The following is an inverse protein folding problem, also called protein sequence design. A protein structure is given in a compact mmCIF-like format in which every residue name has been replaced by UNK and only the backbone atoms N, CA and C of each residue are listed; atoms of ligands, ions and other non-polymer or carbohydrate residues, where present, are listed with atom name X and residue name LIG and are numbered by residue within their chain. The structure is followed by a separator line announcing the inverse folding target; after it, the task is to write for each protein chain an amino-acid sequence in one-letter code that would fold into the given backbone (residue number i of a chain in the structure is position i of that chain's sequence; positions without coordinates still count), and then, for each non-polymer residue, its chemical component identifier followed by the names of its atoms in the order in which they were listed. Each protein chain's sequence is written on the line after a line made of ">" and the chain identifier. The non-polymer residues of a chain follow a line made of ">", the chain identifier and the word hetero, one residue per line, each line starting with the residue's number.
data_IF_365550370774
#
_entry.id   IF_365550370774
#
_cell.length_a   1.000
_cell.length_b   1.000
_cell.length_c   1.000
_cell.angle_alpha   90.00
_cell.angle_beta   90.00
_cell.angle_gamma   90.00
#
_symmetry.space_group_name_H-M   'P 1'
#
loop_
_entity.id
_entity.type
_entity.pdbx_description
1 polymer ?
#
# COMPACT_ATOMS: atom_id res chain seq x y z
N UNK A 1 -1.44 17.60 -25.97
CA UNK A 1 -1.57 18.23 -24.62
C UNK A 1 -0.84 17.62 -23.61
N UNK A 2 -0.51 18.62 -23.12
CA UNK A 2 1.00 18.41 -22.30
C UNK A 2 0.72 18.14 -20.81
N UNK A 3 0.69 17.30 -19.85
CA UNK A 3 0.08 16.97 -18.61
C UNK A 3 1.62 16.54 -17.78
N UNK A 4 1.70 17.08 -16.71
CA UNK A 4 3.27 16.65 -16.04
C UNK A 4 3.42 15.15 -16.38
N UNK A 5 4.04 14.68 -16.66
CA UNK A 5 4.78 14.07 -16.70
C UNK A 5 5.69 12.87 -15.35
N UNK A 6 5.04 13.60 -14.13
CA UNK A 6 5.84 13.14 -12.89
C UNK A 6 4.93 13.65 -11.23
N UNK A 7 4.74 12.99 -11.09
CA UNK A 7 3.70 13.05 -9.19
C UNK A 7 4.27 11.45 -8.61
N UNK A 8 3.51 11.63 -7.39
CA UNK A 8 3.80 10.68 -6.68
C UNK A 8 2.50 10.61 -5.88
N UNK A 9 2.10 9.51 -5.90
CA UNK A 9 1.48 8.83 -5.46
C UNK A 9 1.38 8.31 -3.72
N UNK A 10 0.93 8.26 -2.23
CA UNK A 10 1.10 7.54 -1.45
C UNK A 10 -0.05 7.26 -0.67
N UNK A 11 -0.25 5.69 -0.73
CA UNK A 11 -0.99 4.91 -0.88
C UNK A 11 -1.31 4.80 0.85
N UNK A 12 -2.26 4.50 2.17
CA UNK A 12 -1.88 4.36 3.46
C UNK A 12 -2.55 3.30 3.77
N UNK A 13 -1.22 1.88 3.80
CA UNK A 13 -1.79 0.49 4.04
C UNK A 13 -1.58 0.48 5.47
N UNK A 14 -1.31 -0.93 5.77
CA UNK A 14 -1.12 -1.43 6.83
C UNK A 14 -0.23 -2.83 6.90
N UNK A 15 0.33 -2.93 7.82
CA UNK A 15 1.33 -4.34 8.38
C UNK A 15 0.33 -5.23 8.31
N UNK A 16 -0.86 -4.92 8.09
CA UNK A 16 -1.96 -6.22 8.34
C UNK A 16 -2.02 -6.59 6.74
N UNK A 17 -1.87 -6.34 5.92
CA UNK A 17 -1.95 -6.13 4.58
C UNK A 17 -0.79 -7.07 3.85
N UNK A 18 0.26 -7.01 4.86
CA UNK A 18 1.21 -8.15 4.85
C UNK A 18 1.72 -9.20 5.45
N UNK A 19 1.00 -9.27 6.90
CA UNK A 19 0.95 -9.92 8.04
C UNK A 19 -0.33 -10.32 8.12
N UNK A 20 -0.56 -11.65 8.87
CA UNK A 20 -2.03 -11.86 9.66
C UNK A 20 -2.40 -11.89 10.81
N UNK A 21 -3.16 -11.49 11.05
CA UNK A 21 -3.74 -11.00 12.75
C UNK A 21 -4.89 -12.01 12.70
N UNK A 22 -5.77 -12.55 13.86
CA UNK A 22 -6.99 -13.34 13.79
C UNK A 22 -8.04 -12.23 14.43
N UNK A 23 -9.07 -12.68 13.40
CA UNK A 23 -10.07 -11.31 13.88
C UNK A 23 -9.95 -10.18 12.71
N UNK A 24 -8.92 -10.20 12.05
CA UNK A 24 -8.93 -9.26 10.50
C UNK A 24 -9.14 -9.21 9.55
N UNK A 25 -9.96 -10.59 9.18
CA UNK A 25 -9.61 -10.94 7.71
C UNK A 25 -10.18 -9.88 6.91
N UNK A 26 -11.51 -9.30 6.93
CA UNK A 26 -11.58 -7.97 6.00
C UNK A 26 -10.46 -7.24 5.54
N UNK A 27 -10.31 -6.86 6.92
CA UNK A 27 -9.57 -5.36 6.98
C UNK A 27 -8.11 -5.77 6.41
N UNK A 28 -7.22 -6.72 6.85
CA UNK A 28 -6.06 -7.46 6.06
C UNK A 28 -6.25 -7.92 4.45
N UNK A 29 -7.26 -8.39 3.76
CA UNK A 29 -7.72 -8.46 2.37
C UNK A 29 -8.02 -7.04 2.12
N UNK A 30 -8.48 -6.01 2.33
CA UNK A 30 -8.71 -4.60 1.70
C UNK A 30 -7.16 -3.87 1.64
N UNK A 31 -6.38 -4.09 2.99
CA UNK A 31 -5.28 -3.41 2.96
C UNK A 31 -4.18 -4.37 2.21
N UNK A 32 -3.95 -5.45 2.17
CA UNK A 32 -3.37 -6.31 0.80
C UNK A 32 -3.95 -6.18 -0.55
N UNK A 33 -5.01 -5.74 -0.63
CA UNK A 33 -5.46 -5.28 -2.03
C UNK A 33 -4.64 -4.05 -2.35
N UNK A 34 -5.03 -3.00 -1.69
CA UNK A 34 -3.90 -1.48 -1.71
C UNK A 34 -2.49 -2.24 -1.99
N UNK A 35 -1.90 -2.97 -1.04
CA UNK A 35 -0.41 -3.12 -1.20
C UNK A 35 -0.06 -3.59 -2.73
N UNK A 36 -0.80 -4.58 -3.06
CA UNK A 36 -0.83 -4.97 -4.18
C UNK A 36 -1.12 -4.29 -5.71
N UNK A 37 -2.02 -3.62 -5.43
CA UNK A 37 -2.70 -2.94 -6.36
C UNK A 37 -2.09 -1.02 -7.07
N UNK A 38 -0.63 -1.24 -5.69
CA UNK A 38 0.30 -0.14 -6.24
C UNK A 38 1.71 -0.44 -6.58
N UNK A 39 1.74 -2.30 -6.56
CA UNK A 39 2.58 -2.77 -7.31
C UNK A 39 2.38 -2.90 -8.86
N UNK A 40 0.82 -3.10 -9.13
CA UNK A 40 0.63 -3.77 -9.87
C UNK A 40 0.41 -2.10 -11.22
N UNK A 41 0.37 -0.55 -10.23
CA UNK A 41 0.55 0.39 -11.08
C UNK A 41 1.71 0.48 -10.93
N UNK A 42 2.89 0.37 -10.36
CA UNK A 42 4.23 0.86 -10.72
C UNK A 42 4.85 -0.18 -11.88
N UNK A 43 3.97 -1.02 -12.25
CA UNK A 43 4.24 -1.83 -13.54
C UNK A 43 3.74 -1.49 -14.69
N UNK A 44 2.97 -0.49 -14.86
CA UNK A 44 2.09 -0.41 -15.46
C UNK A 44 2.76 1.03 -16.45
N UNK A 45 2.93 1.21 -17.78
CA UNK A 45 3.56 2.28 -18.56
C UNK A 45 2.44 3.50 -18.58
N UNK A 46 1.56 3.62 -18.62
CA UNK A 46 0.09 4.68 -18.30
C UNK A 46 0.47 5.21 -17.19
N UNK A 47 0.53 4.40 -16.11
CA UNK A 47 0.65 4.83 -14.68
C UNK A 47 2.48 5.06 -14.42
N UNK A 48 3.05 5.63 -15.57
CA UNK A 48 4.57 5.93 -14.90
C UNK A 48 5.03 7.63 -14.26
N UNK A 49 3.44 7.51 -13.96
CA UNK A 49 3.14 9.09 -12.98
C UNK A 49 2.90 8.80 -11.43
N UNK A 50 3.22 7.33 -11.24
CA UNK A 50 2.84 6.81 -10.25
C UNK A 50 4.16 6.11 -9.40
N UNK A 51 4.83 6.70 -9.29
CA UNK A 51 6.05 6.61 -8.53
C UNK A 51 6.18 6.23 -7.27
N UNK A 52 4.78 5.86 -6.61
CA UNK A 52 3.79 6.03 -5.21
C UNK A 52 4.07 4.53 -4.70
N UNK A 53 4.82 5.04 -2.91
CA UNK A 53 4.90 3.65 -2.25
C UNK A 53 3.64 3.39 -1.39
N UNK A 54 3.72 2.53 -0.25
CA UNK A 54 2.90 2.33 0.77
C UNK A 54 3.18 2.59 2.25
N UNK A 55 2.55 3.65 2.09
CA UNK A 55 2.83 4.12 4.19
C UNK A 55 2.43 2.86 4.93
N UNK A 56 2.97 1.68 5.48
CA UNK A 56 2.72 0.65 6.28
C UNK A 56 2.49 0.94 7.21
N UNK A 57 1.41 1.07 8.31
CA UNK A 57 1.01 1.60 9.49
C UNK A 57 0.64 0.43 10.42
N UNK A 58 1.64 0.64 11.33
CA UNK A 58 2.17 -0.81 12.55
C UNK A 58 0.85 -0.92 13.73
N UNK A 59 0.29 0.19 13.75
CA UNK A 59 -0.87 0.21 14.67
C UNK A 59 -0.32 -0.12 15.83
N UNK A 60 0.64 -0.83 16.37
CA UNK A 60 1.14 -1.04 17.76
C UNK A 60 1.30 -2.68 17.97
N UNK A 61 1.07 -3.11 16.64
CA UNK A 61 1.83 -4.80 16.25
C UNK A 61 2.94 -4.92 16.47
N UNK A 62 3.75 -3.74 16.14
CA UNK A 62 5.77 -4.01 16.60
C UNK A 62 5.51 -3.51 18.32
N UNK A 63 4.51 -2.81 19.01
CA UNK A 63 5.12 -2.63 20.43
C UNK A 63 4.83 -3.95 21.44
N UNK A 64 4.14 -4.85 21.03
CA UNK A 64 3.76 -5.92 22.32
C UNK A 64 5.07 -6.78 22.28
N UNK A 65 6.32 -6.54 21.76
CA UNK A 65 7.55 -7.17 22.00
C UNK A 65 8.71 -6.35 22.52
N UNK A 66 8.69 -6.62 23.85
CA UNK A 66 9.73 -6.01 24.86
C UNK A 66 9.53 -7.19 25.44
#
# INVERSE_FOLDING_TARGET
>A
MNRKRSGSIVNCASILGVFGQSGTAAYSAAKGAVVNMTRTLALEDEASFVTGANLLVDGGFTAGKS
#
